data_IF_414015412138
#
_entry.id   IF_414015412138
#
_cell.length_a   1.000
_cell.length_b   1.000
_cell.length_c   1.000
_cell.angle_alpha   90.00
_cell.angle_beta   90.00
_cell.angle_gamma   90.00
#
_symmetry.space_group_name_H-M   'P 1'
#
loop_
_entity.id
_entity.type
_entity.pdbx_description
1 polymer ?
#
# COMPACT_ATOMS: atom_id res chain seq x y z
N UNK A 1 35.39 -20.58 6.47
CA UNK A 1 34.76 -19.51 7.40
C UNK A 1 35.42 -17.73 6.87
N UNK A 2 36.48 -17.67 6.27
CA UNK A 2 36.73 -16.56 5.79
C UNK A 2 35.45 -15.91 4.44
N UNK A 3 35.54 -16.64 3.55
CA UNK A 3 35.34 -16.46 2.28
C UNK A 3 33.62 -16.36 2.48
N UNK A 4 32.93 -17.45 3.81
CA UNK A 4 31.40 -17.24 4.12
C UNK A 4 31.54 -15.44 4.55
N UNK A 5 32.27 -15.28 5.28
CA UNK A 5 32.34 -13.99 5.83
C UNK A 5 32.17 -12.43 4.76
N UNK A 6 33.02 -13.09 3.71
CA UNK A 6 33.23 -12.32 2.94
C UNK A 6 32.25 -11.96 1.59
N UNK A 7 31.58 -13.08 1.27
CA UNK A 7 30.22 -13.24 0.35
C UNK A 7 29.19 -12.41 1.33
N UNK A 8 28.45 -11.55 0.37
CA UNK A 8 27.00 -10.46 0.34
C UNK A 8 25.87 -11.67 1.18
N UNK A 9 26.01 -12.58 1.22
CA UNK A 9 25.24 -13.41 1.60
C UNK A 9 26.37 -15.20 2.02
N UNK A 10 26.72 -15.59 2.98
CA UNK A 10 27.19 -16.79 3.05
C UNK A 10 26.48 -17.67 3.60
N UNK A 11 26.40 -19.25 2.89
CA UNK A 11 25.44 -20.34 2.99
C UNK A 11 26.39 -21.38 3.95
N UNK A 12 26.23 -21.75 4.55
CA UNK A 12 26.46 -23.41 5.26
C UNK A 12 25.38 -24.86 5.36
N UNK A 13 26.05 -25.80 5.53
CA UNK A 13 25.39 -26.97 4.94
C UNK A 13 24.92 -26.95 6.66
N UNK A 14 23.65 -26.98 6.84
CA UNK A 14 23.15 -27.38 8.28
C UNK A 14 23.35 -28.92 9.25
N UNK A 15 23.53 -30.00 8.08
CA UNK A 15 23.81 -31.09 9.03
C UNK A 15 24.99 -31.44 8.71
N UNK A 16 26.04 -30.92 7.38
CA UNK A 16 27.32 -31.32 7.10
C UNK A 16 28.16 -30.25 7.22
N UNK A 17 27.71 -29.18 7.49
CA UNK A 17 29.01 -28.40 8.24
C UNK A 17 29.36 -27.91 9.31
N UNK A 18 30.45 -27.77 9.37
CA UNK A 18 30.94 -27.47 10.60
C UNK A 18 30.89 -26.63 11.36
N UNK A 19 30.83 -26.38 12.66
CA UNK A 19 30.27 -25.64 13.61
C UNK A 19 30.79 -23.63 13.69
N UNK A 20 32.06 -24.47 13.14
CA UNK A 20 33.02 -23.07 12.52
C UNK A 20 31.95 -21.87 11.58
N UNK A 21 31.64 -22.97 10.19
CA UNK A 21 31.17 -22.58 8.95
C UNK A 21 29.65 -22.06 9.40
N UNK A 22 29.12 -22.60 10.42
CA UNK A 22 27.73 -22.36 10.64
C UNK A 22 27.46 -20.83 10.98
N UNK A 23 28.43 -21.15 12.40
CA UNK A 23 28.63 -19.48 12.75
C UNK A 23 28.79 -18.36 12.41
N UNK A 24 29.66 -18.69 10.86
CA UNK A 24 30.20 -17.96 9.77
C UNK A 24 29.50 -17.64 8.90
N UNK A 25 28.34 -17.95 8.69
CA UNK A 25 27.11 -18.07 7.51
C UNK A 25 25.85 -17.33 7.92
N UNK A 26 24.99 -16.53 7.28
CA UNK A 26 24.02 -15.83 7.13
C UNK A 26 22.95 -16.85 6.37
N UNK A 27 22.87 -17.89 6.14
CA UNK A 27 21.93 -18.49 6.51
C UNK A 27 22.27 -20.35 6.17
N UNK A 28 21.65 -21.18 6.61
CA UNK A 28 21.58 -22.32 6.80
C UNK A 28 20.62 -22.93 6.11
N UNK A 29 21.18 -24.13 5.60
CA UNK A 29 20.38 -24.72 4.61
C UNK A 29 20.22 -25.54 5.50
N UNK A 30 18.92 -26.39 6.26
CA UNK A 30 18.80 -27.30 7.33
C UNK A 30 18.44 -28.68 7.03
N UNK A 31 18.48 -28.81 5.47
CA UNK A 31 18.19 -30.14 4.81
C UNK A 31 19.40 -30.55 3.83
N UNK A 32 20.65 -29.57 4.00
CA UNK A 32 21.76 -29.89 3.09
C UNK A 32 21.47 -30.42 1.44
N UNK A 33 20.32 -29.25 1.38
CA UNK A 33 20.03 -29.49 -0.17
C UNK A 33 20.00 -28.20 -1.25
N UNK A 34 21.07 -28.19 -2.18
CA UNK A 34 21.19 -26.81 -3.29
C UNK A 34 19.84 -26.46 -3.58
N UNK A 35 18.32 -27.63 -3.76
CA UNK A 35 17.46 -26.53 -4.38
C UNK A 35 16.80 -25.59 -3.39
N UNK A 36 17.16 -25.62 -2.15
CA UNK A 36 16.81 -25.00 -0.77
C UNK A 36 17.16 -23.40 -1.37
N UNK A 37 18.51 -23.50 -1.69
CA UNK A 37 19.16 -22.21 -2.21
C UNK A 37 18.06 -21.58 -3.28
N UNK A 38 17.63 -22.18 -4.19
CA UNK A 38 16.65 -21.45 -5.68
C UNK A 38 15.99 -21.25 -4.85
N UNK A 39 14.38 -21.81 -3.61
CA UNK A 39 13.65 -21.50 -3.22
C UNK A 39 13.69 -20.36 -2.46
N UNK A 40 14.89 -19.91 -1.66
CA UNK A 40 15.70 -18.93 -0.77
C UNK A 40 15.19 -17.61 -1.92
N UNK A 41 16.15 -17.73 -2.83
CA UNK A 41 16.17 -16.65 -4.27
C UNK A 41 14.93 -15.99 -4.51
N UNK A 42 13.85 -17.11 -5.19
CA UNK A 42 12.77 -16.91 -5.59
C UNK A 42 11.57 -16.13 -4.16
N UNK A 43 12.28 -16.89 -3.02
CA UNK A 43 11.62 -15.44 -1.68
C UNK A 43 12.44 -14.14 -1.49
N UNK A 44 13.17 -14.35 -2.12
CA UNK A 44 14.19 -13.12 -1.51
C UNK A 44 13.59 -12.20 -2.98
N UNK A 45 13.45 -12.50 -4.00
CA UNK A 45 12.87 -11.73 -4.88
C UNK A 45 11.50 -11.13 -4.44
N UNK A 46 10.66 -12.23 -4.66
CA UNK A 46 9.26 -11.70 -3.88
C UNK A 46 8.90 -11.03 -3.23
N UNK A 47 9.63 -10.77 -1.62
CA UNK A 47 9.78 -10.43 -0.59
C UNK A 47 10.27 -8.70 -0.90
N UNK A 48 11.19 -8.53 -2.33
CA UNK A 48 11.60 -7.18 -2.80
C UNK A 48 10.45 -7.09 -3.34
N UNK A 49 9.79 -7.73 -4.23
CA UNK A 49 8.56 -7.04 -4.97
C UNK A 49 7.71 -6.64 -4.45
N UNK A 50 7.16 -7.29 -3.40
CA UNK A 50 6.21 -6.93 -2.39
C UNK A 50 6.33 -6.12 -1.83
N UNK A 51 7.96 -5.62 -0.91
CA UNK A 51 8.23 -4.43 -0.75
C UNK A 51 8.41 -2.90 -1.36
N UNK A 52 8.77 -3.40 -2.77
CA UNK A 52 8.30 -2.12 -3.69
C UNK A 52 7.04 -1.68 -3.32
N UNK A 53 6.31 -2.50 -3.67
CA UNK A 53 4.64 -2.29 -3.56
C UNK A 53 4.26 -1.69 -2.58
N UNK A 54 4.68 -2.04 -1.38
CA UNK A 54 4.27 -1.21 -0.20
C UNK A 54 5.44 -0.21 0.12
N UNK A 55 5.90 0.20 -0.26
CA UNK A 55 7.01 1.58 -0.46
C UNK A 55 6.14 2.53 -1.81
N UNK A 56 5.17 2.33 -3.08
CA UNK A 56 4.41 2.50 -3.69
C UNK A 56 3.24 2.84 -3.45
N UNK A 57 2.97 2.49 -2.51
CA UNK A 57 1.38 2.54 -1.60
C UNK A 57 1.58 3.65 -0.42
N UNK A 58 2.43 3.27 -0.03
CA UNK A 58 2.43 4.02 1.60
C UNK A 58 2.92 5.34 1.19
N UNK A 59 3.67 5.36 0.43
CA UNK A 59 4.81 7.30 0.65
C UNK A 59 3.80 8.26 -0.53
N UNK A 60 3.43 8.15 -1.02
CA UNK A 60 2.02 8.53 -2.05
C UNK A 60 0.51 8.89 -0.20
N UNK A 61 0.36 7.87 0.15
CA UNK A 61 -0.66 8.34 0.75
C UNK A 61 -0.22 8.72 2.55
N UNK A 62 0.79 8.95 2.51
CA UNK A 62 1.53 9.91 3.49
C UNK A 62 2.00 11.33 3.05
N UNK A 63 2.38 11.47 2.11
CA UNK A 63 2.70 12.21 1.28
C UNK A 63 1.46 13.25 1.15
N UNK A 64 0.47 13.05 0.60
CA UNK A 64 -0.98 13.60 0.59
C UNK A 64 -1.33 13.87 2.18
N UNK A 65 -1.68 13.08 3.33
CA UNK A 65 -2.06 13.95 4.21
C UNK A 65 -0.94 14.65 4.88
N UNK A 66 0.18 14.64 4.54
CA UNK A 66 1.35 15.61 5.46
C UNK A 66 1.45 16.99 4.60
N UNK A 67 1.13 16.83 3.27
CA UNK A 67 1.13 18.33 2.24
C UNK A 67 -0.12 19.13 3.11
N UNK A 68 -1.67 18.04 3.04
CA UNK A 68 -2.56 18.70 3.50
C UNK A 68 -2.20 19.21 4.87
N UNK A 69 -1.78 19.17 5.81
CA UNK A 69 -1.30 19.28 7.36
C UNK A 69 -0.60 20.97 7.23
N UNK A 70 1.14 20.37 6.54
CA UNK A 70 1.35 21.78 5.75
C UNK A 70 0.90 22.71 5.44
N UNK A 71 -0.06 22.40 3.86
CA UNK A 71 -0.75 23.83 3.58
C UNK A 71 -1.77 24.06 4.77
N UNK A 72 -2.31 23.73 4.81
CA UNK A 72 -3.66 24.18 5.84
C UNK A 72 -2.83 25.27 7.29
N UNK A 73 -1.34 24.45 7.90
CA UNK A 73 -1.01 25.39 8.59
C UNK A 73 -0.53 26.51 8.04
N UNK A 74 0.66 26.56 6.88
CA UNK A 74 0.89 27.70 5.94
C UNK A 74 -0.11 28.87 5.73
N UNK A 75 -1.26 28.12 5.32
CA UNK A 75 -2.84 29.26 5.08
C UNK A 75 -3.91 29.58 6.20
N UNK A 76 -3.22 28.95 7.63
CA UNK A 76 -3.65 29.79 8.83
C UNK A 76 -5.06 29.07 8.68
N UNK A 77 -5.52 28.01 8.19
CA UNK A 77 -6.67 27.81 7.80
C UNK A 77 -6.73 25.57 9.09
N UNK A 78 -8.07 25.79 9.25
CA UNK A 78 -8.56 24.88 10.25
C UNK A 78 -7.84 23.33 9.36
N UNK A 79 -7.09 22.46 10.38
CA UNK A 79 -6.66 21.15 10.21
C UNK A 79 -8.08 20.47 9.40
N UNK A 80 -8.04 19.91 8.47
CA UNK A 80 -8.86 18.51 7.51
C UNK A 80 -8.62 17.47 8.23
N UNK A 81 -7.77 17.04 8.76
CA UNK A 81 -7.12 15.77 9.77
C UNK A 81 -6.50 16.52 10.55
N UNK A 82 -6.61 15.99 12.00
CA UNK A 82 -6.17 15.95 12.70
C UNK A 82 -5.20 14.79 13.38
N UNK A 83 -4.11 14.79 14.23
CA UNK A 83 -2.97 14.30 14.37
C UNK A 83 -3.47 12.78 15.06
N UNK A 84 -4.51 12.87 15.69
CA UNK A 84 -4.55 11.42 16.55
C UNK A 84 -5.50 10.59 15.40
N UNK A 85 -6.26 11.41 14.46
CA UNK A 85 -7.09 10.65 13.23
C UNK A 85 -5.84 10.25 12.04
N UNK A 86 -4.81 10.83 12.35
CA UNK A 86 -3.50 10.50 11.31
C UNK A 86 -3.00 9.50 11.96
N UNK A 87 -2.69 9.12 13.34
CA UNK A 87 -2.30 8.25 13.85
C UNK A 87 -3.27 6.76 13.90
N UNK A 88 -4.83 6.84 13.54
CA UNK A 88 -5.36 5.77 13.56
C UNK A 88 -5.85 5.96 11.95
N UNK A 89 -5.26 6.22 10.88
CA UNK A 89 -5.21 6.44 9.35
C UNK A 89 -4.33 5.35 9.52
N UNK A 90 -2.99 5.77 9.70
CA UNK A 90 -1.87 5.06 9.98
C UNK A 90 -2.08 3.42 10.35
N UNK A 91 -2.33 3.76 11.72
CA UNK A 91 -2.82 1.86 12.13
C UNK A 91 -3.42 1.37 11.72
N UNK A 92 -5.01 1.46 10.90
CA UNK A 92 -5.60 0.76 9.81
C UNK A 92 -4.81 0.55 8.64
N UNK A 93 -4.19 1.73 7.87
CA UNK A 93 -3.67 1.57 6.52
C UNK A 93 -2.51 0.14 6.96
N UNK A 94 -1.73 0.52 7.78
CA UNK A 94 -0.40 -0.98 7.84
C UNK A 94 -1.12 -2.12 8.20
N UNK A 95 -2.40 -2.07 9.30
CA UNK A 95 -3.29 -3.51 9.41
C UNK A 95 -3.79 -4.34 8.01
N UNK A 96 -4.87 -3.10 7.43
CA UNK A 96 -5.89 -3.51 6.42
C UNK A 96 -5.37 -3.26 4.95
N UNK A 97 -4.30 -3.00 4.91
CA UNK A 97 -3.93 -2.57 3.25
C UNK A 97 -2.44 -2.94 3.17
N UNK A 98 -0.95 -2.66 3.54
CA UNK A 98 0.33 -2.96 3.31
C UNK A 98 0.65 -3.87 3.76
N UNK A 99 0.25 -4.61 5.23
CA UNK A 99 0.72 -5.60 5.60
C UNK A 99 0.08 -6.94 4.70
N UNK A 100 -0.88 -6.79 4.10
CA UNK A 100 -2.14 -7.79 3.30
C UNK A 100 -0.82 -7.74 1.70
N UNK A 101 -0.94 -6.55 1.30
CA UNK A 101 -0.42 -6.32 0.60
C UNK A 101 1.70 -6.44 0.44
N UNK A 102 1.70 -6.64 1.29
CA UNK A 102 3.18 -7.31 1.65
C UNK A 102 3.27 -8.79 1.47
N UNK A 103 2.17 -9.67 2.34
CA UNK A 103 2.28 -11.11 2.04
C UNK A 103 1.53 -11.61 0.87
N UNK A 104 1.39 -10.70 -0.59
CA UNK A 104 0.80 -11.22 -1.58
C UNK A 104 1.59 -12.75 -2.44
N UNK A 105 0.77 -13.21 -2.69
CA UNK A 105 1.35 -14.43 -3.52
C UNK A 105 2.51 -14.30 -4.44
N UNK A 106 3.79 -15.35 -4.50
CA UNK A 106 4.27 -14.96 -5.75
C UNK A 106 4.54 -14.86 -6.79
N UNK A 107 5.05 -14.04 -7.75
CA UNK A 107 4.58 -13.63 -8.81
C UNK A 107 5.02 -15.18 -9.93
N UNK A 108 4.08 -15.60 -10.68
CA UNK A 108 4.48 -16.76 -11.95
C UNK A 108 6.23 -16.30 -12.75
N UNK A 109 6.24 -15.79 -12.65
CA UNK A 109 7.30 -15.46 -13.75
C UNK A 109 8.51 -14.90 -13.09
N UNK A 110 8.70 -14.69 -11.60
CA UNK A 110 9.82 -14.25 -10.59
C UNK A 110 11.21 -14.55 -11.14
N UNK A 111 11.32 -16.18 -11.09
CA UNK A 111 12.26 -16.35 -11.71
C UNK A 111 12.73 -16.67 -13.06
N UNK A 112 11.52 -15.85 -13.88
CA UNK A 112 12.21 -15.82 -15.56
C UNK A 112 13.30 -14.61 -16.02
N UNK A 113 12.68 -13.66 -14.80
CA UNK A 113 13.52 -12.10 -14.69
C UNK A 113 14.99 -11.97 -14.16
N UNK A 114 15.97 -11.58 -14.98
CA UNK A 114 17.40 -11.60 -15.01
C UNK A 114 17.85 -10.43 -13.17
N UNK A 115 18.46 -11.07 -12.96
CA UNK A 115 19.06 -10.47 -11.62
C UNK A 115 19.05 -9.18 -11.51
N UNK A 116 18.20 -8.29 -10.52
CA UNK A 116 18.03 -7.25 -10.34
C UNK A 116 19.67 -6.35 -10.16
N UNK A 117 19.67 -5.20 -10.63
CA UNK A 117 21.15 -4.53 -10.42
C UNK A 117 21.26 -4.02 -8.87
N UNK A 118 22.14 -4.15 -8.49
CA UNK A 118 22.31 -3.44 -6.58
C UNK A 118 22.57 -1.82 -6.81
N UNK A 119 22.65 -1.67 -8.16
CA UNK A 119 22.93 -0.06 -7.86
C UNK A 119 21.66 0.68 -8.26
N UNK A 120 20.41 -0.21 -8.60
CA UNK A 120 19.48 0.65 -8.64
C UNK A 120 18.76 1.18 -7.26
N UNK A 121 18.37 2.42 -7.22
CA UNK A 121 17.55 2.47 -6.10
C UNK A 121 16.60 2.12 -6.01
N UNK A 122 15.85 1.94 -4.81
CA UNK A 122 14.40 1.32 -4.74
C UNK A 122 13.46 2.59 -4.83
N UNK A 123 13.40 4.04 -4.84
CA UNK A 123 12.89 4.91 -5.40
C UNK A 123 13.36 5.11 -6.66
N UNK A 124 12.75 4.61 -7.79
CA UNK A 124 13.23 5.19 -8.96
C UNK A 124 12.67 6.45 -9.47
N UNK A 125 13.26 7.29 -10.50
CA UNK A 125 12.50 8.72 -10.52
C UNK A 125 11.09 8.25 -11.46
N UNK A 126 10.82 7.10 -11.94
CA UNK A 126 9.27 6.92 -12.42
C UNK A 126 8.15 6.67 -11.08
N UNK A 127 9.30 5.85 -9.90
CA UNK A 127 8.20 5.54 -8.73
C UNK A 127 8.09 7.18 -7.83
N UNK A 128 9.06 7.58 -7.77
CA UNK A 128 9.10 9.39 -7.10
C UNK A 128 7.59 10.11 -8.12
N UNK A 129 7.79 10.11 -9.41
CA UNK A 129 6.73 10.70 -10.07
C UNK A 129 5.50 10.13 -9.83
N UNK A 130 4.88 8.92 -9.58
CA UNK A 130 4.02 8.04 -9.48
C UNK A 130 3.55 8.58 -7.47
N UNK A 131 4.28 8.80 -6.60
CA UNK A 131 4.10 9.21 -5.56
C UNK A 131 3.92 10.86 -5.65
N UNK A 132 4.53 11.42 -6.13
CA UNK A 132 4.32 13.06 -6.42
C UNK A 132 2.79 13.46 -6.73
N UNK A 133 2.63 12.64 -7.78
CA UNK A 133 0.96 12.57 -8.50
C UNK A 133 -0.01 11.77 -7.87
N UNK A 134 0.03 10.76 -6.79
CA UNK A 134 -0.89 10.49 -6.12
C UNK A 134 -0.92 11.50 -4.53
N UNK A 135 0.44 11.88 -4.20
CA UNK A 135 0.12 12.47 -3.45
C UNK A 135 -0.95 13.89 -3.58
N UNK A 136 -0.27 14.49 -4.92
CA UNK A 136 -0.98 16.20 -5.14
C UNK A 136 -2.47 15.66 -5.03
N UNK A 137 -3.14 14.13 -5.45
CA UNK A 137 -4.40 13.85 -5.89
C UNK A 137 -5.59 13.94 -4.55
N UNK A 138 -4.52 12.71 -3.49
CA UNK A 138 -4.71 12.99 -2.21
C UNK A 138 -4.96 14.16 -1.72
N UNK A 139 -3.87 15.18 -1.67
CA UNK A 139 -4.18 16.65 -0.94
C UNK A 139 -5.22 17.54 -1.69
N UNK A 140 -5.64 17.29 -3.04
CA UNK A 140 -6.44 18.26 -3.39
C UNK A 140 -8.15 17.22 -3.04
N UNK A 141 -8.12 15.79 -2.94
CA UNK A 141 -9.39 15.00 -2.48
C UNK A 141 -9.90 15.45 -1.02
N UNK A 142 -8.40 15.55 0.27
CA UNK A 142 -8.78 15.94 1.85
C UNK A 142 -9.46 16.90 1.93
N UNK A 143 -8.42 17.99 1.32
CA UNK A 143 -8.98 19.49 1.10
C UNK A 143 -10.14 19.92 0.43
N UNK A 144 -10.44 19.63 -0.42
CA UNK A 144 -11.34 19.69 -1.02
C UNK A 144 -12.45 19.37 -0.75
N UNK A 145 -12.82 17.56 -0.56
CA UNK A 145 -13.99 17.24 0.56
C UNK A 145 -14.39 18.33 1.83
N UNK A 146 -12.83 18.39 2.41
CA UNK A 146 -13.26 19.23 3.83
C UNK A 146 -13.96 21.03 3.60
N UNK A 147 -13.08 21.23 2.64
CA UNK A 147 -13.53 22.64 2.28
C UNK A 147 -15.20 22.16 1.77
N UNK A 148 -15.42 21.50 0.86
CA UNK A 148 -17.43 21.27 0.36
C UNK A 148 -17.63 21.16 1.73
N UNK A 149 -17.68 19.60 2.67
CA UNK A 149 -18.32 19.63 3.59
C UNK A 149 -18.44 20.78 4.73
N UNK A 150 -17.30 21.58 4.81
CA UNK A 150 -17.78 22.20 5.86
C UNK A 150 -18.22 23.73 5.21
N UNK A 151 -18.79 23.93 3.82
CA UNK A 151 -19.55 25.16 3.11
C UNK A 151 -20.64 24.32 3.07
N UNK A 152 -21.16 23.43 3.21
CA UNK A 152 -22.44 22.63 3.04
C UNK A 152 -23.07 22.33 4.11
N UNK A 153 -22.46 21.36 5.47
CA UNK A 153 -22.54 21.36 6.76
C UNK A 153 -22.87 22.00 8.24
N UNK A 154 -21.69 23.50 7.90
CA UNK A 154 -21.58 24.35 8.60
C UNK A 154 -20.30 23.59 9.84
N UNK A 155 -20.34 22.44 10.07
CA UNK A 155 -19.64 21.68 10.90
C UNK A 155 -18.72 21.23 10.71
N UNK A 156 -17.85 21.47 11.18
CA UNK A 156 -16.14 21.24 11.08
C UNK A 156 -15.70 19.64 11.87
N UNK A 157 -16.52 19.06 11.93
CA UNK A 157 -16.57 17.18 13.04
C UNK A 157 -17.12 16.38 11.71
N UNK A 158 -18.17 17.04 10.99
CA UNK A 158 -18.34 16.01 10.01
C UNK A 158 -17.27 16.23 8.80
N UNK A 159 -17.41 17.55 8.70
CA UNK A 159 -15.98 17.66 7.61
C UNK A 159 -14.84 16.96 7.20
N UNK A 160 -14.36 16.71 8.49
CA UNK A 160 -13.20 15.83 9.05
C UNK A 160 -13.40 14.45 8.38
N UNK A 161 -14.56 14.28 9.48
CA UNK A 161 -14.77 12.50 9.28
C UNK A 161 -15.31 12.30 7.42
N UNK A 162 -16.40 13.58 6.77
CA UNK A 162 -16.09 12.96 5.49
C UNK A 162 -14.75 12.99 4.74
N UNK A 163 -13.66 13.66 4.99
CA UNK A 163 -12.62 13.79 4.21
C UNK A 163 -11.76 12.59 4.66
N UNK A 164 -11.70 11.71 5.73
CA UNK A 164 -11.10 10.91 6.07
C UNK A 164 -11.80 9.84 5.31
N UNK A 165 -13.20 9.36 5.38
CA UNK A 165 -14.26 8.31 4.66
C UNK A 165 -13.79 8.48 3.77
N UNK A 166 -13.57 9.37 2.65
CA UNK A 166 -13.33 9.92 1.19
C UNK A 166 -11.99 9.16 0.79
N UNK A 167 -10.75 9.50 1.80
CA UNK A 167 -9.89 9.70 1.79
C UNK A 167 -9.42 7.60 1.73
N UNK A 168 -10.12 7.03 2.86
CA UNK A 168 -9.95 5.72 3.06
C UNK A 168 -10.79 4.37 1.85
N UNK A 169 -11.79 5.53 1.10
CA UNK A 169 -12.81 5.08 0.17
C UNK A 169 -11.13 4.84 -0.80
N UNK A 170 -10.92 5.96 -1.50
CA UNK A 170 -9.76 6.10 -2.52
C UNK A 170 -8.66 5.29 -2.39
N UNK A 171 -8.41 5.38 -1.27
CA UNK A 171 -6.99 4.12 -1.18
C UNK A 171 -7.32 2.88 -1.55
N UNK A 172 -8.22 2.29 -0.90
CA UNK A 172 -9.18 1.13 -1.74
C UNK A 172 -8.76 1.10 -3.01
N UNK A 173 -9.30 1.85 -3.72
CA UNK A 173 -9.25 1.70 -5.37
C UNK A 173 -7.31 1.54 -5.46
N UNK A 174 -6.80 2.56 -4.58
CA UNK A 174 -5.32 2.57 -5.14
C UNK A 174 -4.67 0.94 -5.02
N UNK A 175 -5.01 0.74 -3.46
CA UNK A 175 -4.53 -0.86 -3.65
C UNK A 175 -4.61 -1.34 -4.06
N UNK A 176 -5.84 -1.91 -4.67
CA UNK A 176 -6.16 -2.49 -6.01
C UNK A 176 -5.46 -2.20 -6.99
N UNK A 177 -5.17 -1.06 -7.31
CA UNK A 177 -4.83 -0.99 -8.63
C UNK A 177 -2.76 -1.29 -8.29
N UNK A 178 -2.52 -1.32 -7.32
CA UNK A 178 -1.34 -1.84 -7.09
C UNK A 178 -0.95 -3.53 -7.27
N UNK A 179 -2.00 -3.65 -6.97
CA UNK A 179 -2.40 -5.22 -5.89
C UNK A 179 -2.37 -5.95 -7.05
N UNK A 180 -2.10 -6.93 -7.01
CA UNK A 180 -1.72 -8.72 -8.11
C UNK A 180 -3.78 -8.54 -8.44
N UNK A 181 -4.21 -8.79 -7.30
CA UNK A 181 -6.15 -8.66 -7.19
C UNK A 181 -6.37 -7.81 -8.52
N UNK A 182 -6.22 -6.66 -8.53
CA UNK A 182 -6.73 -5.97 -8.72
C UNK A 182 -6.35 -5.65 -10.60
N UNK A 183 -5.13 -6.28 -10.69
CA UNK A 183 -4.47 -6.22 -12.07
C UNK A 183 -5.24 -7.84 -12.67
N UNK A 184 -5.52 -8.40 -11.80
CA UNK A 184 -6.35 -9.99 -11.87
C UNK A 184 -8.12 -9.79 -12.59
N UNK A 185 -8.63 -8.55 -11.35
CA UNK A 185 -10.12 -7.82 -11.87
C UNK A 185 -10.22 -7.26 -12.86
N UNK A 186 -9.46 -6.28 -13.66
CA UNK A 186 -9.07 -5.43 -14.21
C UNK A 186 -8.56 -6.43 -15.77
N UNK A 187 -8.07 -7.51 -15.84
CA UNK A 187 -8.03 -8.07 -17.05
C UNK A 187 -9.01 -9.37 -17.26
N UNK A 188 -9.74 -9.84 -16.16
CA UNK A 188 -10.96 -10.35 -16.45
C UNK A 188 -12.15 -9.53 -16.65
N UNK A 189 -12.14 -8.44 -16.12
CA UNK A 189 -13.13 -6.95 -16.58
C UNK A 189 -13.09 -6.66 -18.60
N UNK A 190 -11.55 -6.88 -18.83
CA UNK A 190 -11.31 -6.55 -19.67
C UNK A 190 -11.25 -8.42 -21.34
N UNK A 191 -12.19 -9.38 -20.87
CA UNK A 191 -12.27 -10.73 -20.98
C UNK A 191 -10.83 -11.53 -21.49
N UNK A 192 -9.83 -10.56 -20.93
CA UNK A 192 -8.77 -11.07 -21.12
C UNK A 192 -8.01 -12.27 -20.16
N UNK A 193 -8.66 -12.57 -19.54
CA UNK A 193 -8.39 -13.86 -18.26
C UNK A 193 -9.58 -14.54 -17.41
N UNK A 194 -9.60 -15.88 -17.61
CA UNK A 194 -10.38 -16.73 -17.03
C UNK A 194 -10.57 -17.00 -15.59
N UNK A 195 -9.67 -16.26 -14.60
CA UNK A 195 -9.45 -16.64 -12.98
C UNK A 195 -9.00 -15.72 -12.75
N UNK A 196 -9.89 -15.37 -11.41
CA UNK A 196 -9.72 -14.21 -10.49
C UNK A 196 -8.24 -14.77 -9.23
N UNK A 197 -7.62 -13.97 -9.22
CA UNK A 197 -6.25 -14.53 -8.22
C UNK A 197 -6.44 -14.72 -7.17
N UNK A 198 -6.93 -15.64 -6.07
CA UNK A 198 -7.12 -15.84 -4.81
C UNK A 198 -5.99 -15.05 -3.98
N UNK A 199 -6.27 -13.81 -3.45
CA UNK A 199 -5.80 -13.17 -3.01
C UNK A 199 -6.61 -13.01 -1.34
N UNK A 200 -7.22 -13.82 -0.86
CA UNK A 200 -7.82 -14.16 0.28
C UNK A 200 -7.72 -12.67 1.90
N UNK A 201 -6.36 -12.79 2.03
CA UNK A 201 -5.63 -11.80 2.89
C UNK A 201 -5.65 -10.42 2.21
N UNK A 202 -5.75 -9.91 0.73
CA UNK A 202 -6.47 -8.73 0.79
C UNK A 202 -7.55 -8.54 0.76
N UNK A 203 -8.16 -9.38 0.45
CA UNK A 203 -10.53 -9.07 0.78
C UNK A 203 -10.61 -9.00 2.24
N UNK A 204 -9.79 -9.76 3.01
CA UNK A 204 -10.31 -9.75 4.85
C UNK A 204 -9.61 -8.68 4.91
N UNK A 205 -8.67 -7.90 4.27
CA UNK A 205 -7.91 -6.59 4.65
C UNK A 205 -8.88 -5.61 4.45
N UNK A 206 -9.37 -5.46 2.92
CA UNK A 206 -10.34 -4.22 2.51
C UNK A 206 -11.65 -4.88 3.62
N UNK A 207 -12.38 -5.75 4.04
CA UNK A 207 -13.24 -5.93 4.44
C UNK A 207 -13.10 -5.36 6.15
N UNK A 208 -11.61 -5.54 6.87
CA UNK A 208 -11.50 -4.69 7.71
C UNK A 208 -11.51 -3.32 7.68
N UNK A 209 -10.96 -2.90 7.10
CA UNK A 209 -10.83 -1.45 6.60
C UNK A 209 -12.18 -1.13 6.35
N UNK A 210 -13.13 -1.77 5.68
CA UNK A 210 -14.64 -1.12 5.72
C UNK A 210 -15.31 -1.16 7.18
N UNK A 211 -15.18 -2.30 7.78
CA UNK A 211 -15.61 -2.43 9.33
C UNK A 211 -15.15 -1.12 10.18
N UNK A 212 -13.73 -1.23 10.23
CA UNK A 212 -13.00 -0.55 11.53
C UNK A 212 -13.64 1.32 10.70
N UNK A 213 -13.82 1.79 9.65
CA UNK A 213 -14.30 3.09 8.72
C UNK A 213 -15.60 3.22 9.81
N UNK A 214 -16.59 2.36 9.39
CA UNK A 214 -18.09 2.19 9.91
C UNK A 214 -17.31 2.46 10.91
N UNK A 215 -16.64 1.51 12.16
CA UNK A 215 -16.93 1.85 13.85
C UNK A 215 -16.22 2.98 14.09
N UNK A 216 -15.41 3.30 13.38
CA UNK A 216 -14.94 4.91 13.73
C UNK A 216 -15.85 6.04 13.48
N UNK A 217 -16.86 6.16 12.38
CA UNK A 217 -17.78 7.35 12.37
C UNK A 217 -19.05 7.00 12.94
N UNK A 218 -19.53 6.21 13.43
CA UNK A 218 -20.73 5.81 13.63
C UNK A 218 -20.73 5.58 15.34
N UNK A 219 -19.36 5.00 15.82
CA UNK A 219 -19.61 4.80 17.26
C UNK A 219 -19.24 5.91 17.78
N UNK A 220 -20.11 6.41 18.98
CA UNK A 220 -20.14 7.92 20.01
C UNK A 220 -18.65 7.75 20.47
N UNK A 221 -17.79 6.84 21.42
CA UNK A 221 -16.60 6.92 21.91
C UNK A 221 -15.61 7.36 20.99
N UNK A 222 -15.66 7.02 19.43
CA UNK A 222 -14.92 7.54 18.92
C UNK A 222 -14.98 8.80 17.72
N UNK A 223 -16.11 9.47 17.80
CA UNK A 223 -16.99 10.97 17.55
C UNK A 223 -16.47 11.59 19.17
N UNK A 224 -16.22 11.61 20.33
CA UNK A 224 -15.88 11.73 21.67
C UNK A 224 -13.95 11.98 21.19
N UNK A 225 -13.21 10.96 21.09
CA UNK A 225 -12.48 10.74 21.03
C UNK A 225 -11.67 11.30 19.94
N UNK A 226 -12.06 11.21 18.60
CA UNK A 226 -11.26 11.82 17.25
C UNK A 226 -11.90 13.01 17.25
N UNK A 227 -12.80 13.71 17.18
CA UNK A 227 -13.44 14.37 17.22
C UNK A 227 -14.03 14.66 15.86
N UNK A 228 -15.07 13.86 15.49
CA UNK A 228 -15.77 13.22 14.73
C UNK A 228 -17.01 12.89 14.85
N UNK A 229 -18.09 13.26 13.46
CA UNK A 229 -19.46 13.11 13.67
C UNK A 229 -20.19 11.80 12.91
N UNK A 230 -21.03 11.60 13.53
CA UNK A 230 -22.02 10.84 12.75
C UNK A 230 -22.24 10.85 11.21
N UNK A 231 -22.25 9.88 10.18
CA UNK A 231 -22.52 10.34 8.86
C UNK A 231 -23.72 10.01 8.17
N UNK A 232 -24.60 10.91 7.99
CA UNK A 232 -25.78 10.41 6.67
C UNK A 232 -25.55 9.40 5.99
N UNK A 233 -26.60 8.50 5.68
CA UNK A 233 -26.69 7.82 4.41
C UNK A 233 -26.36 8.58 2.96
N UNK A 234 -26.94 9.87 2.77
CA UNK A 234 -26.06 10.77 1.30
C UNK A 234 -24.52 11.18 1.77
N UNK A 235 -24.08 11.59 2.64
CA UNK A 235 -22.51 12.06 3.86
C UNK A 235 -22.09 10.58 2.78
N UNK A 236 -22.44 9.64 3.43
CA UNK A 236 -21.58 8.08 2.75
C UNK A 236 -21.34 7.87 1.43
N UNK A 237 -22.59 8.14 0.67
CA UNK A 237 -22.59 8.19 -0.93
C UNK A 237 -21.56 8.84 -1.23
N UNK A 238 -21.35 10.73 -0.92
CA UNK A 238 -20.67 11.62 -1.35
C UNK A 238 -19.10 10.98 -1.01
N UNK A 239 -19.07 10.39 0.14
CA UNK A 239 -17.25 9.83 0.18
C UNK A 239 -16.86 8.60 -0.08
N UNK A 240 -18.33 7.89 -1.15
CA UNK A 240 -17.70 6.66 -2.10
C UNK A 240 -17.21 7.54 -3.81
N UNK A 241 -18.10 8.35 -3.55
CA UNK A 241 -17.29 9.38 -5.57
C UNK A 241 -15.88 9.35 -5.48
N UNK A 242 -14.88 10.11 -4.58
CA UNK A 242 -13.84 9.82 -4.83
C UNK A 242 -12.75 8.29 -5.33
N UNK A 243 -13.43 7.12 -4.89
CA UNK A 243 -13.50 5.94 -5.71
C UNK A 243 -13.48 6.21 -7.33
N UNK A 244 -14.23 6.52 -7.76
CA UNK A 244 -14.35 6.93 -9.38
C UNK A 244 -13.10 7.83 -9.82
N UNK A 245 -12.80 8.86 -9.17
CA UNK A 245 -12.00 9.50 -10.25
C UNK A 245 -10.60 9.19 -8.99
N UNK A 246 -10.30 8.46 -8.68
CA UNK A 246 -9.46 7.70 -8.19
C UNK A 246 -8.54 6.53 -9.18
N UNK A 247 -9.79 5.91 -9.70
CA UNK A 247 -9.62 4.69 -10.86
C UNK A 247 -9.03 5.67 -12.23
N UNK A 248 -9.06 6.42 -12.46
CA UNK A 248 -8.30 7.35 -13.85
C UNK A 248 -7.16 7.54 -13.20
N UNK A 249 -6.76 8.32 -12.29
CA UNK A 249 -5.42 8.77 -11.49
C UNK A 249 -4.68 7.13 -11.31
N UNK A 250 -5.26 6.40 -11.03
CA UNK A 250 -4.51 5.07 -10.87
C UNK A 250 -4.18 4.34 -12.27
N UNK A 251 -4.80 4.53 -13.15
CA UNK A 251 -4.54 3.97 -14.77
C UNK A 251 -3.18 4.56 -15.17
N UNK A 252 -3.49 6.34 -14.63
CA UNK A 252 -2.23 6.88 -15.12
C UNK A 252 -1.12 7.43 -14.05
N UNK A 253 -1.50 6.71 -13.29
CA UNK A 253 0.09 6.09 -12.05
C UNK A 253 0.67 4.91 -12.40
N UNK A 254 -0.28 3.86 -13.08
CA UNK A 254 0.31 3.09 -13.37
C UNK A 254 0.41 3.53 -15.08
N UNK A 255 0.71 3.79 -15.97
CA UNK A 255 1.32 4.10 -17.24
C UNK A 255 2.33 4.63 -17.10
N UNK A 256 2.84 5.50 -15.73
CA UNK A 256 4.42 6.22 -15.37
C UNK A 256 5.18 5.46 -14.55
N UNK A 257 4.80 4.35 -13.71
CA UNK A 257 5.48 3.39 -13.53
C UNK A 257 4.90 1.98 -13.27
N UNK A 258 4.94 1.08 -14.59
CA UNK A 258 4.00 0.36 -14.91
C UNK A 258 3.95 -1.26 -13.49
N UNK A 259 3.28 -1.50 -13.25
CA UNK A 259 3.08 -2.61 -11.70
C UNK A 259 4.09 -3.85 -12.80
N UNK A 260 4.62 -4.27 -11.82
CA UNK A 260 6.61 -5.16 -11.78
C UNK A 260 5.89 -6.30 -13.24
N UNK A 261 4.51 -6.90 -12.89
CA UNK A 261 4.05 -7.80 -13.57
C UNK A 261 3.74 -7.30 -15.45
N UNK A 262 3.74 -6.55 -15.75
CA UNK A 262 3.61 -5.80 -16.77
C UNK A 262 4.57 -5.75 -17.59
N UNK A 263 5.75 -5.04 -17.20
CA UNK A 263 6.98 -4.35 -17.70
C UNK A 263 7.76 -5.70 -19.08
N UNK A 264 7.09 -6.77 -18.89
CA UNK A 264 7.83 -7.85 -19.99
C UNK A 264 6.66 -8.95 -20.65
N UNK A 265 5.30 -8.27 -20.76
CA UNK A 265 4.71 -8.83 -21.84
C UNK A 265 4.59 -7.75 -23.44
N UNK A 266 5.85 -7.21 -23.74
CA UNK A 266 6.17 -6.45 -24.79
C UNK A 266 7.69 -6.77 -25.38
#
# INVERSE_FOLDING_TARGET
>A
APALKQADIGIAMGKGGTEVAREAADMLLTDDNFASIEAAVEEGRTVYQNLRKAIAFLLPVNGGESMTILISALLARELPILSLQVLWLNMINSLTMTVPLAFEPKSKNSMQQPPRNPKEPLITGKLLRRILAVSIFNWILIFGIFEWAKATTGDVAVARTMAIQALVAARIVYLLSISQLGLSLFNCMRRRANSVTNAPILILGIAGAVALQILFSQWPLMNVLFDTAPLTGNQWLICLLPMVFMVPMAVLANLIDPPYTKANSL
#
